data_IF_653840757655
#
_entry.id   IF_653840757655
#
_cell.length_a   1.000
_cell.length_b   1.000
_cell.length_c   1.000
_cell.angle_alpha   90.00
_cell.angle_beta   90.00
_cell.angle_gamma   90.00
#
_symmetry.space_group_name_H-M   'P 1'
#
loop_
_entity.id
_entity.type
_entity.pdbx_description
1 polymer ?
#
# COMPACT_ATOMS: atom_id res chain seq x y z
N UNK A 1 5.67 -18.90 19.81
CA UNK A 1 5.22 -18.40 18.52
C UNK A 1 5.12 -16.80 18.73
N UNK A 2 4.62 -16.61 17.63
CA UNK A 2 5.24 -14.88 17.40
C UNK A 2 4.14 -14.19 18.09
N UNK A 3 4.17 -13.51 19.05
CA UNK A 3 3.10 -12.80 19.92
C UNK A 3 1.91 -12.06 19.27
N UNK A 4 1.90 -11.82 17.99
CA UNK A 4 1.13 -11.25 17.31
C UNK A 4 -0.26 -11.72 16.86
N UNK A 5 -0.02 -13.24 17.10
CA UNK A 5 -1.45 -13.99 17.18
C UNK A 5 -2.35 -13.87 18.18
N UNK A 6 -2.13 -13.22 19.39
CA UNK A 6 -3.15 -13.24 20.60
C UNK A 6 -4.50 -12.88 20.65
N UNK A 7 -4.62 -11.90 19.54
CA UNK A 7 -5.90 -10.96 19.25
C UNK A 7 -6.55 -11.05 18.19
N UNK A 8 -6.69 -12.34 17.22
CA UNK A 8 -7.12 -12.64 16.03
C UNK A 8 -8.10 -12.68 15.82
N UNK A 9 -9.46 -12.26 15.38
CA UNK A 9 -10.83 -12.40 15.87
C UNK A 9 -11.18 -13.92 15.29
N UNK A 10 -11.94 -14.49 15.95
CA UNK A 10 -12.22 -15.81 16.21
C UNK A 10 -13.79 -16.22 15.36
N UNK A 11 -14.31 -14.77 15.03
CA UNK A 11 -15.92 -15.10 14.76
C UNK A 11 -15.82 -14.66 13.56
N UNK A 12 -16.64 -15.11 12.60
CA UNK A 12 -16.63 -14.51 10.92
C UNK A 12 -16.86 -12.91 10.94
N UNK A 13 -17.66 -12.49 11.89
CA UNK A 13 -18.10 -11.13 11.61
C UNK A 13 -16.41 -10.16 12.37
N UNK A 14 -16.07 -10.92 13.05
CA UNK A 14 -14.45 -10.10 13.62
C UNK A 14 -13.29 -10.35 12.59
N UNK A 15 -13.25 -10.93 11.97
CA UNK A 15 -12.44 -11.33 10.54
C UNK A 15 -13.05 -10.12 9.51
N UNK A 16 -14.13 -10.49 9.25
CA UNK A 16 -14.32 -9.24 8.37
C UNK A 16 -14.12 -8.35 8.79
N UNK A 17 -14.70 -7.78 9.74
CA UNK A 17 -14.19 -5.82 10.57
C UNK A 17 -12.58 -5.85 10.15
N UNK A 18 -11.90 -7.35 10.94
CA UNK A 18 -10.23 -7.16 10.85
C UNK A 18 -9.88 -6.61 9.04
N UNK A 19 -10.31 -7.94 8.29
CA UNK A 19 -9.66 -7.28 6.98
C UNK A 19 -10.43 -5.91 6.18
N UNK A 20 -11.76 -5.56 6.83
CA UNK A 20 -12.26 -4.37 6.27
C UNK A 20 -11.53 -2.47 6.96
N UNK A 21 -10.80 -2.85 8.20
CA UNK A 21 -10.44 -2.05 8.64
C UNK A 21 -8.92 -2.52 8.28
N UNK A 22 -8.17 -2.91 7.75
CA UNK A 22 -6.94 -3.47 7.23
C UNK A 22 -7.03 -2.44 6.06
N UNK A 23 -8.09 -3.13 5.24
CA UNK A 23 -8.32 -2.19 3.70
C UNK A 23 -8.70 -0.68 3.75
N UNK A 24 -9.42 -0.51 5.25
CA UNK A 24 -9.11 1.15 5.12
C UNK A 24 -7.95 1.63 5.60
N UNK A 25 -6.96 0.84 6.35
CA UNK A 25 -5.54 1.46 6.61
C UNK A 25 -4.87 1.27 5.66
N UNK A 26 -4.86 0.24 4.28
CA UNK A 26 -4.01 0.60 3.42
C UNK A 26 -4.81 1.63 2.23
N UNK A 27 -6.30 1.87 2.60
CA UNK A 27 -6.57 3.01 1.57
C UNK A 27 -5.76 4.96 2.40
N UNK A 28 -5.51 4.69 3.30
CA UNK A 28 -4.71 5.87 4.04
C UNK A 28 -3.24 5.53 3.55
N UNK A 29 -2.90 5.54 1.95
CA UNK A 29 -1.67 5.30 1.92
C UNK A 29 -1.15 7.14 1.28
N UNK A 30 -1.97 7.65 1.70
CA UNK A 30 -1.29 9.69 1.71
C UNK A 30 -2.02 10.08 3.16
N UNK A 31 -0.68 10.20 4.19
CA UNK A 31 -0.74 10.85 5.39
C UNK A 31 -0.78 12.19 5.41
N UNK A 32 -1.24 12.93 6.66
CA UNK A 32 -0.38 14.48 6.50
C UNK A 32 1.29 14.58 6.17
N UNK A 33 1.90 13.78 5.91
CA UNK A 33 3.17 13.99 5.04
C UNK A 33 3.37 13.58 3.71
N UNK A 34 1.67 13.80 2.85
CA UNK A 34 1.65 12.91 1.31
C UNK A 34 1.87 11.96 1.63
N UNK A 35 2.34 10.88 0.08
CA UNK A 35 2.27 9.63 -0.24
C UNK A 35 2.90 8.52 0.49
N UNK A 36 2.67 7.72 0.78
CA UNK A 36 3.05 6.77 1.96
C UNK A 36 3.38 5.21 0.96
N UNK A 37 3.19 5.17 -0.16
CA UNK A 37 3.32 3.73 -0.76
C UNK A 37 2.29 3.47 -2.42
N UNK A 38 2.45 2.42 -2.95
CA UNK A 38 1.32 1.76 -3.75
C UNK A 38 0.66 0.49 -3.06
N UNK A 39 -0.46 0.46 -3.04
CA UNK A 39 -1.35 -0.81 -2.63
C UNK A 39 -1.01 -2.04 -4.17
N UNK A 40 0.24 -2.87 -3.63
CA UNK A 40 0.77 -4.02 -4.62
C UNK A 40 0.09 -4.60 -5.36
N UNK A 41 -0.93 -5.94 -4.19
CA UNK A 41 -1.61 -6.36 -4.86
C UNK A 41 -3.19 -5.68 -5.73
N UNK A 42 -3.35 -4.61 -5.55
CA UNK A 42 -4.29 -4.23 -6.33
C UNK A 42 -3.59 -3.34 -7.10
N UNK A 43 -2.42 -2.82 -7.55
CA UNK A 43 -1.92 -2.12 -8.65
C UNK A 43 -1.23 -3.24 -9.46
N UNK A 44 -1.10 -4.44 -9.27
CA UNK A 44 -0.89 -5.67 -9.90
C UNK A 44 -2.12 -6.25 -10.65
N UNK A 45 -3.16 -6.30 -9.68
CA UNK A 45 -4.96 -6.83 -10.03
C UNK A 45 -5.09 -5.87 -11.70
N UNK A 46 -4.83 -4.75 -10.98
CA UNK A 46 -5.11 -3.32 -12.53
C UNK A 46 -4.31 -3.68 -13.35
N UNK A 47 -2.85 -3.78 -12.98
CA UNK A 47 -1.78 -3.89 -14.23
C UNK A 47 -2.41 -4.97 -15.38
N UNK A 48 -2.79 -6.51 -14.49
CA UNK A 48 -3.11 -7.76 -15.16
C UNK A 48 -4.37 -7.48 -16.07
N UNK A 49 -5.40 -6.86 -15.23
CA UNK A 49 -6.32 -6.26 -15.89
C UNK A 49 -6.46 -5.43 -17.64
N UNK A 50 -5.30 -4.98 -17.45
CA UNK A 50 -5.11 -3.54 -18.61
C UNK A 50 -3.86 -4.59 -19.36
N UNK A 51 -4.26 -6.01 -19.54
CA UNK A 51 -3.23 -7.12 -19.88
C UNK A 51 -1.79 -6.73 -20.02
N UNK A 52 -1.18 -6.23 -19.05
CA UNK A 52 0.02 -5.92 -18.42
C UNK A 52 0.75 -7.42 -18.03
N UNK A 53 1.78 -8.06 -18.22
CA UNK A 53 2.48 -9.56 -17.81
C UNK A 53 2.70 -9.36 -16.19
N UNK A 54 1.73 -10.03 -15.52
CA UNK A 54 1.72 -9.79 -13.89
C UNK A 54 3.16 -10.57 -13.99
N UNK A 55 4.57 -11.25 -13.74
CA UNK A 55 5.48 -11.40 -13.86
C UNK A 55 6.23 -9.89 -13.91
N UNK A 56 5.98 -9.57 -15.33
CA UNK A 56 7.05 -8.28 -15.60
C UNK A 56 6.64 -7.43 -14.23
N UNK A 57 5.20 -7.34 -14.28
CA UNK A 57 4.61 -5.64 -13.37
C UNK A 57 4.74 -6.08 -11.93
N UNK A 58 5.17 -7.57 -11.23
CA UNK A 58 5.09 -7.91 -10.22
C UNK A 58 6.88 -7.26 -9.90
N UNK A 59 7.50 -7.13 -10.97
CA UNK A 59 9.37 -6.81 -11.07
C UNK A 59 9.56 -5.76 -10.87
N UNK A 60 8.55 -5.03 -11.69
CA UNK A 60 9.07 -3.13 -11.97
C UNK A 60 8.39 -2.90 -10.43
N UNK A 61 7.21 -2.74 -10.18
CA UNK A 61 6.13 -2.29 -9.39
C UNK A 61 7.00 -1.41 -8.14
N UNK A 62 7.77 -2.33 -7.39
CA UNK A 62 8.47 -2.02 -6.52
C UNK A 62 9.39 -0.78 -6.52
N UNK A 63 10.41 -0.93 -8.01
CA UNK A 63 10.84 0.50 -7.90
C UNK A 63 10.03 1.46 -8.87
N UNK A 64 8.80 1.54 -9.16
CA UNK A 64 7.85 2.59 -9.24
C UNK A 64 7.53 2.67 -8.26
N UNK A 65 7.40 1.77 -7.13
CA UNK A 65 6.93 2.76 -5.54
C UNK A 65 7.89 3.19 -4.91
N UNK A 66 9.25 2.62 -4.95
CA UNK A 66 10.56 3.78 -4.99
C UNK A 66 10.77 5.10 -5.62
N UNK A 67 10.47 5.48 -6.14
CA UNK A 67 10.66 6.52 -7.29
C UNK A 67 9.47 7.62 -6.92
N UNK A 68 8.32 6.93 -6.94
CA UNK A 68 6.61 7.95 -5.93
C UNK A 68 7.39 8.47 -4.69
N UNK A 69 7.96 7.74 -3.80
CA UNK A 69 8.27 7.99 -2.67
C UNK A 69 9.56 8.90 -2.88
N UNK A 70 10.24 8.78 -3.28
CA UNK A 70 11.53 9.54 -3.43
C UNK A 70 11.12 11.40 -4.36
N UNK A 71 10.14 11.18 -5.32
CA UNK A 71 9.42 12.47 -5.46
C UNK A 71 8.40 12.95 -4.82
N UNK A 72 7.66 12.27 -3.60
CA UNK A 72 7.46 12.80 -2.79
C UNK A 72 8.27 13.34 -1.77
N UNK A 73 9.32 12.90 -1.41
CA UNK A 73 10.61 13.49 -0.62
C UNK A 73 11.11 14.41 -1.02
N UNK A 74 11.18 14.67 -1.99
CA UNK A 74 11.62 15.97 -3.06
C UNK A 74 11.02 16.99 -3.02
N UNK A 75 9.28 16.74 -3.44
CA UNK A 75 8.13 17.96 -3.09
C UNK A 75 7.97 18.30 -1.39
N UNK A 76 8.14 17.37 -0.81
CA UNK A 76 8.28 17.89 1.07
C UNK A 76 9.75 18.96 1.05
N UNK A 77 10.65 18.61 -0.07
CA UNK A 77 11.83 19.50 0.85
C UNK A 77 11.56 20.34 0.12
N UNK A 78 11.33 20.70 -1.13
CA UNK A 78 10.59 22.03 -1.80
C UNK A 78 9.96 22.95 -0.96
N UNK A 79 8.73 22.48 -0.20
CA UNK A 79 7.82 22.95 0.20
C UNK A 79 8.09 23.72 1.76
N UNK A 80 8.80 23.10 2.37
CA UNK A 80 9.39 23.44 2.88
C UNK A 80 10.61 24.69 3.31
N UNK A 81 11.07 25.02 1.95
CA UNK A 81 12.13 26.29 1.83
C UNK A 81 11.67 27.27 1.05
N UNK A 82 10.01 27.15 0.72
CA UNK A 82 9.50 28.40 0.26
C UNK A 82 8.49 28.90 1.69
#
# INVERSE_FOLDING_TARGET
>A
ACPEDTHAPHSFEGRAISVAGRELFHQRRIGGAGYAGLDMPACLALLGAQGVPTDIAALLLPHWESGLLEAAAKQREQDRTT
#
